data_IF_937962408012
#
_entry.id   IF_937962408012
#
_cell.length_a   1.000
_cell.length_b   1.000
_cell.length_c   1.000
_cell.angle_alpha   90.00
_cell.angle_beta   90.00
_cell.angle_gamma   90.00
#
_symmetry.space_group_name_H-M   'P 1'
#
loop_
_entity.id
_entity.type
_entity.pdbx_description
1 polymer ?
#
# COMPACT_ATOMS: atom_id res chain seq x y z
N UNK A 1 -11.83 18.17 1.06
CA UNK A 1 -11.53 17.93 2.03
C UNK A 1 -12.40 16.97 2.90
N UNK A 2 -13.92 17.37 2.73
CA UNK A 2 -15.31 16.24 3.99
C UNK A 2 -15.13 15.10 3.14
N UNK A 3 -14.89 14.89 1.95
CA UNK A 3 -15.07 13.85 0.97
C UNK A 3 -13.94 12.56 1.11
N UNK A 4 -13.06 13.22 1.39
CA UNK A 4 -11.43 12.98 2.22
C UNK A 4 -11.14 12.04 2.90
N UNK A 5 -12.10 13.20 4.16
CA UNK A 5 -12.03 12.44 5.69
C UNK A 5 -13.13 11.24 5.75
N UNK A 6 -13.83 11.30 5.20
CA UNK A 6 -15.63 10.18 4.74
C UNK A 6 -14.77 8.77 4.08
N UNK A 7 -13.64 9.28 3.13
CA UNK A 7 -13.14 7.66 2.71
C UNK A 7 -11.74 7.24 3.47
N UNK A 8 -10.93 8.00 4.27
CA UNK A 8 -9.89 7.78 5.05
C UNK A 8 -10.75 7.01 6.32
N UNK A 9 -11.73 7.63 6.73
CA UNK A 9 -12.57 7.17 7.95
C UNK A 9 -13.48 5.76 7.69
N UNK A 10 -13.64 5.31 5.98
CA UNK A 10 -14.07 4.19 6.13
C UNK A 10 -13.43 3.03 5.72
N UNK A 11 -11.76 3.18 5.75
CA UNK A 11 -10.65 2.73 5.42
C UNK A 11 -10.68 2.10 6.75
N UNK A 12 -10.23 3.06 7.39
CA UNK A 12 -9.80 3.05 9.11
C UNK A 12 -10.92 1.71 9.43
N UNK A 13 -11.75 1.83 9.57
CA UNK A 13 -13.17 1.21 10.01
C UNK A 13 -13.00 0.10 9.29
N UNK A 14 -12.91 -0.29 8.28
CA UNK A 14 -12.72 -1.52 7.58
C UNK A 14 -12.09 -2.27 8.37
N UNK A 15 -10.70 -1.59 7.98
CA UNK A 15 -9.36 -2.55 8.85
C UNK A 15 -9.19 -2.36 10.22
N UNK A 16 -9.95 -1.68 10.95
CA UNK A 16 -10.55 -1.82 12.53
C UNK A 16 -11.48 -2.86 12.78
N UNK A 17 -12.32 -3.23 11.85
CA UNK A 17 -13.51 -4.39 12.26
C UNK A 17 -12.55 -5.64 11.75
N UNK A 18 -11.65 -6.05 10.72
CA UNK A 18 -10.69 -7.03 10.26
C UNK A 18 -9.73 -7.43 11.13
N UNK A 19 -8.87 -6.17 12.04
CA UNK A 19 -7.41 -6.14 12.59
C UNK A 19 -7.75 -5.47 13.88
N UNK A 20 -8.30 -5.78 14.68
CA UNK A 20 -8.82 -4.61 15.99
C UNK A 20 -7.48 -4.45 16.80
N UNK A 21 -6.26 -5.55 16.74
CA UNK A 21 -5.52 -5.82 17.79
C UNK A 21 -4.11 -4.43 17.30
N UNK A 22 -4.21 -5.03 15.73
CA UNK A 22 -3.30 -4.29 15.08
C UNK A 22 -3.68 -2.45 14.91
N UNK A 23 -4.63 -2.01 14.95
CA UNK A 23 -5.36 -0.73 15.50
C UNK A 23 -4.81 -0.45 16.48
N UNK A 24 -5.54 -1.09 17.70
CA UNK A 24 -5.11 -0.88 19.26
C UNK A 24 -3.83 -0.36 19.55
N UNK A 25 -2.58 -1.77 19.00
CA UNK A 25 -1.58 -1.60 18.86
C UNK A 25 -0.90 0.33 18.32
N UNK A 26 -1.18 0.54 17.08
CA UNK A 26 -0.96 1.60 16.17
C UNK A 26 -1.50 2.28 16.98
N UNK A 27 -2.54 2.97 17.62
CA UNK A 27 -3.16 3.56 18.84
C UNK A 27 -2.56 4.07 19.60
N UNK A 28 -2.13 3.45 20.44
CA UNK A 28 -1.64 3.07 21.86
C UNK A 28 0.11 3.81 21.00
N UNK A 29 0.88 3.58 20.51
CA UNK A 29 2.15 3.97 19.60
C UNK A 29 1.92 5.24 19.11
N UNK A 30 0.55 5.48 18.82
CA UNK A 30 0.44 6.95 17.67
C UNK A 30 0.56 8.01 19.22
N UNK A 31 -0.01 7.54 20.29
CA UNK A 31 -0.35 8.83 21.07
C UNK A 31 1.07 8.74 22.06
N UNK A 32 1.40 7.59 22.09
CA UNK A 32 3.09 8.04 22.49
C UNK A 32 3.90 9.03 21.78
N UNK A 33 3.70 8.94 20.45
CA UNK A 33 4.57 9.79 19.59
C UNK A 33 4.17 11.53 19.67
N UNK A 34 2.75 11.20 19.90
CA UNK A 34 2.38 12.57 19.73
C UNK A 34 2.57 13.26 20.95
N UNK A 35 2.50 12.77 22.07
CA UNK A 35 2.83 13.25 23.10
C UNK A 35 4.48 13.87 23.46
N UNK A 36 5.33 12.90 23.07
CA UNK A 36 6.79 13.52 22.51
C UNK A 36 7.11 14.98 21.47
N UNK A 37 6.53 14.51 20.10
CA UNK A 37 6.15 15.67 19.50
C UNK A 37 5.77 17.27 20.14
N UNK A 38 4.65 16.86 21.09
CA UNK A 38 3.78 18.40 21.92
C UNK A 38 4.45 18.54 22.77
N UNK A 39 5.90 17.79 23.46
CA UNK A 39 6.78 17.65 24.41
C UNK A 39 7.71 19.09 24.20
N UNK A 40 8.07 19.35 22.65
CA UNK A 40 9.31 19.89 21.90
C UNK A 40 9.07 21.68 22.10
N UNK A 41 10.22 21.83 22.21
CA UNK A 41 10.54 23.49 22.85
C UNK A 41 9.44 24.14 21.33
N UNK A 42 8.94 24.69 21.29
CA UNK A 42 8.68 25.88 20.11
C UNK A 42 9.10 26.01 19.55
N UNK A 43 10.72 26.92 19.69
CA UNK A 43 11.45 26.92 18.88
C UNK A 43 11.83 25.61 17.90
N UNK A 44 11.84 24.41 18.54
CA UNK A 44 12.75 23.12 17.94
C UNK A 44 11.84 23.02 16.32
N UNK A 45 12.54 22.68 15.84
CA UNK A 45 12.55 22.01 14.01
C UNK A 45 11.07 21.18 14.22
N UNK A 46 9.84 20.88 13.29
CA UNK A 46 9.47 20.08 13.16
C UNK A 46 9.75 18.80 13.46
N UNK A 47 10.64 19.02 12.66
CA UNK A 47 11.54 17.64 11.89
C UNK A 47 12.48 16.71 13.51
N UNK A 48 12.31 17.50 14.30
CA UNK A 48 13.04 16.45 15.75
C UNK A 48 12.11 15.55 16.39
N UNK A 49 10.87 15.53 15.93
CA UNK A 49 10.13 14.46 16.08
C UNK A 49 10.45 13.65 15.41
N UNK A 50 10.87 13.19 14.25
CA UNK A 50 11.14 12.41 13.39
C UNK A 50 12.91 11.69 14.13
N UNK A 51 13.55 12.17 15.14
CA UNK A 51 14.68 11.80 16.08
C UNK A 51 14.60 10.58 17.33
N UNK A 52 13.25 10.43 17.41
CA UNK A 52 12.63 9.29 18.35
C UNK A 52 12.40 8.64 18.24
N UNK A 53 12.32 7.58 19.42
CA UNK A 53 12.10 5.80 20.02
C UNK A 53 11.13 5.90 19.07
N UNK A 54 9.53 6.62 19.62
CA UNK A 54 8.38 6.43 19.44
C UNK A 54 8.33 6.24 17.57
N UNK A 55 8.95 7.48 16.80
CA UNK A 55 9.08 7.93 15.64
C UNK A 55 9.50 6.45 14.88
N UNK A 56 10.64 5.76 15.54
CA UNK A 56 11.29 4.78 14.99
C UNK A 56 10.43 3.63 15.08
N UNK A 57 9.43 3.60 16.37
CA UNK A 57 8.83 2.44 17.00
C UNK A 57 7.50 2.18 15.38
N UNK A 58 6.86 3.63 15.16
CA UNK A 58 5.70 3.76 14.47
C UNK A 58 6.15 3.10 12.72
N UNK A 59 7.62 3.84 12.65
CA UNK A 59 8.57 3.38 11.26
C UNK A 59 8.39 1.94 11.03
N UNK A 60 8.80 1.16 12.22
CA UNK A 60 8.82 0.05 11.94
C UNK A 60 7.76 -0.96 11.92
N UNK A 61 6.85 -0.54 11.80
CA UNK A 61 5.84 -1.38 11.48
C UNK A 61 5.59 -1.12 10.05
N UNK A 62 5.91 -0.66 9.29
CA UNK A 62 5.58 -0.75 7.61
C UNK A 62 4.56 0.20 7.09
N UNK A 63 4.48 -0.36 5.80
CA UNK A 63 3.36 -0.06 4.91
C UNK A 63 1.79 -0.27 5.69
N UNK A 64 1.69 -1.33 6.39
CA UNK A 64 0.69 -1.83 7.14
C UNK A 64 0.06 -0.49 7.77
N UNK A 65 0.54 0.16 8.49
CA UNK A 65 0.45 1.43 9.35
C UNK A 65 -0.38 2.55 7.88
N UNK A 66 -0.50 2.74 6.93
CA UNK A 66 -0.44 3.78 5.85
C UNK A 66 -1.70 4.28 5.80
N UNK A 67 -3.20 3.23 6.19
CA UNK A 67 -4.32 3.71 6.47
C UNK A 67 -4.20 4.80 7.77
N UNK A 68 -4.04 4.24 8.88
CA UNK A 68 -3.82 4.80 10.15
C UNK A 68 -3.86 6.04 9.78
N UNK A 69 -2.11 6.36 9.47
CA UNK A 69 -1.42 7.06 9.20
C UNK A 69 -2.46 8.57 8.41
N UNK A 70 -2.76 8.17 7.29
CA UNK A 70 -3.82 8.79 6.48
C UNK A 70 -5.38 9.49 7.20
N UNK A 71 -5.65 8.37 8.13
CA UNK A 71 -6.80 8.79 8.91
C UNK A 71 -6.89 9.61 10.24
N UNK A 72 -5.67 9.68 10.84
CA UNK A 72 -4.83 10.70 11.52
C UNK A 72 -4.39 12.30 10.95
N UNK A 73 -3.87 12.30 9.85
CA UNK A 73 -3.96 13.60 9.23
C UNK A 73 -5.04 13.95 8.60
N UNK A 74 -6.42 13.19 8.18
CA UNK A 74 -7.26 13.29 7.91
C UNK A 74 -8.17 13.89 8.87
N UNK A 75 -8.60 13.54 10.42
CA UNK A 75 -9.37 13.75 11.59
C UNK A 75 -8.99 14.90 11.98
N UNK A 76 -7.61 15.30 12.69
CA UNK A 76 -7.49 16.83 13.36
C UNK A 76 -5.76 16.80 12.44
N UNK A 77 -6.35 17.64 12.05
CA UNK A 77 -4.67 18.05 10.99
C UNK A 77 -3.50 18.96 12.00
N UNK A 78 -4.08 19.45 12.75
CA UNK A 78 -3.36 20.90 13.43
C UNK A 78 -2.86 20.31 14.70
N UNK A 79 -3.22 18.89 15.10
CA UNK A 79 -2.22 17.93 16.02
C UNK A 79 -1.81 16.73 15.19
N UNK A 80 -2.45 16.25 14.16
CA UNK A 80 -1.95 14.92 13.54
C UNK A 80 -0.73 15.56 12.31
N UNK A 81 -0.39 16.71 12.02
CA UNK A 81 0.41 16.73 11.32
C UNK A 81 2.04 16.58 10.98
N UNK A 82 2.89 16.12 12.25
CA UNK A 82 3.94 15.57 12.78
C UNK A 82 4.30 13.99 11.99
N UNK A 83 2.31 13.35 11.66
CA UNK A 83 2.45 12.37 11.00
C UNK A 83 2.78 12.50 9.45
N UNK A 84 3.03 13.61 8.84
CA UNK A 84 3.23 13.26 8.00
C UNK A 84 4.80 12.91 7.39
N UNK A 85 5.30 13.50 8.25
CA UNK A 85 6.99 12.66 8.25
C UNK A 85 6.66 11.33 8.00
N UNK A 86 6.21 10.48 9.37
CA UNK A 86 6.29 9.16 9.39
C UNK A 86 5.83 8.59 7.85
N UNK A 87 4.72 9.09 7.31
CA UNK A 87 3.85 8.75 6.07
C UNK A 87 4.95 8.88 4.87
N UNK A 88 5.82 10.46 4.75
CA UNK A 88 7.08 9.66 4.07
C UNK A 88 8.45 9.16 4.20
N UNK A 89 8.64 8.65 5.59
CA UNK A 89 9.40 7.75 5.76
C UNK A 89 8.67 6.04 5.64
N UNK A 90 7.51 6.18 4.95
CA UNK A 90 6.95 4.81 5.14
C UNK A 90 6.86 4.62 3.53
N UNK A 91 6.66 6.24 2.63
CA UNK A 91 6.49 5.62 0.94
C UNK A 91 7.36 6.49 0.16
N UNK A 92 8.15 5.44 -0.20
CA UNK A 92 9.96 6.01 -1.06
C UNK A 92 9.29 6.68 -2.66
N UNK A 93 8.17 6.18 -3.10
CA UNK A 93 7.98 6.96 -4.45
C UNK A 93 7.21 8.23 -4.46
N UNK A 94 7.73 9.08 -5.11
CA UNK A 94 6.88 10.45 -5.19
C UNK A 94 5.58 10.61 -5.51
N UNK A 95 5.51 9.23 -6.21
CA UNK A 95 3.92 9.47 -7.23
C UNK A 95 2.96 8.73 -6.15
N UNK A 96 3.26 7.90 -5.04
CA UNK A 96 2.34 8.13 -3.88
C UNK A 96 2.22 8.58 -3.18
N UNK A 97 3.18 9.48 -2.49
CA UNK A 97 3.78 10.86 -1.31
C UNK A 97 3.34 12.14 -1.57
N UNK A 98 3.54 12.18 -2.58
CA UNK A 98 3.72 13.55 -3.60
C UNK A 98 4.64 14.34 -3.14
N UNK A 99 4.97 15.47 -3.63
CA UNK A 99 5.98 16.14 -3.39
C UNK A 99 5.27 17.79 -2.49
N UNK A 100 6.25 18.30 -1.52
CA UNK A 100 5.84 19.24 -1.00
C UNK A 100 6.12 20.32 -1.37
N UNK A 101 5.16 21.26 -1.45
CA UNK A 101 5.09 22.58 -2.22
C UNK A 101 6.14 23.71 -1.52
N UNK A 102 6.27 23.48 -0.07
CA UNK A 102 7.47 24.07 0.78
C UNK A 102 8.41 23.45 1.41
N UNK A 103 9.29 23.75 1.83
CA UNK A 103 9.64 23.17 2.85
C UNK A 103 9.18 22.93 4.17
N UNK A 104 9.19 21.72 4.88
CA UNK A 104 8.45 21.60 5.41
C UNK A 104 9.38 21.77 7.23
N UNK A 105 9.50 23.33 7.23
CA UNK A 105 10.34 23.83 8.33
C UNK A 105 9.10 24.56 9.36
N UNK A 106 7.99 25.12 8.97
CA UNK A 106 6.80 25.68 10.14
C UNK A 106 6.18 24.59 10.05
N UNK A 107 5.11 24.98 10.87
CA UNK A 107 4.09 23.97 11.39
C UNK A 107 2.74 24.25 10.13
N UNK A 108 3.09 24.99 9.92
CA UNK A 108 1.67 25.65 8.23
C UNK A 108 2.07 25.17 6.75
N UNK A 109 3.32 24.68 6.84
CA UNK A 109 3.64 24.25 5.46
C UNK A 109 3.31 22.70 5.47
N UNK A 110 3.64 22.04 7.40
CA UNK A 110 3.48 20.72 7.69
C UNK A 110 2.02 20.20 7.65
N UNK A 111 1.61 21.26 7.61
CA UNK A 111 -0.83 21.27 7.48
C UNK A 111 -0.67 21.09 6.42
N UNK A 112 -0.61 22.19 5.37
CA UNK A 112 -0.85 22.22 4.21
C UNK A 112 -0.30 20.90 3.60
N UNK A 113 0.99 20.46 3.90
CA UNK A 113 1.69 19.09 3.23
C UNK A 113 0.38 17.36 3.41
N UNK A 114 -0.12 17.85 4.60
CA UNK A 114 -0.71 16.76 5.25
C UNK A 114 -2.02 16.58 5.08
N UNK A 115 -2.76 17.97 4.20
CA UNK A 115 -3.67 17.93 3.25
C UNK A 115 -3.53 17.34 1.83
N UNK A 116 -2.59 17.58 1.36
CA UNK A 116 -2.11 17.20 -0.04
C UNK A 116 -1.74 15.43 0.36
N UNK A 117 -1.09 14.72 1.59
CA UNK A 117 -1.55 13.69 1.21
C UNK A 117 -2.61 12.63 1.41
N UNK A 118 -3.41 13.20 1.97
CA UNK A 118 -5.02 13.11 2.53
C UNK A 118 -5.97 13.02 1.09
N UNK A 119 -5.57 14.47 0.34
CA UNK A 119 -5.83 14.45 -0.78
C UNK A 119 -5.80 13.18 -2.06
N UNK A 120 -4.47 13.08 -1.89
CA UNK A 120 -3.76 12.04 -2.72
C UNK A 120 -4.12 10.75 -2.92
N UNK A 121 -3.79 10.21 -1.28
CA UNK A 121 -4.34 8.81 -0.88
C UNK A 121 -6.26 8.65 -1.44
N UNK A 122 -6.84 9.82 -1.25
CA UNK A 122 -8.28 9.59 -2.41
C UNK A 122 -8.37 9.18 -3.47
N UNK A 123 -7.61 9.98 -4.31
CA UNK A 123 -7.83 10.27 -5.93
C UNK A 123 -6.90 8.89 -5.75
N UNK A 124 -5.72 8.05 -5.40
CA UNK A 124 -4.92 6.77 -5.40
C UNK A 124 -5.94 5.81 -4.74
N UNK A 125 -7.19 5.98 -3.49
CA UNK A 125 -8.18 4.66 -3.45
C UNK A 125 -8.70 4.39 -4.60
N UNK A 126 -9.47 6.00 -5.09
CA UNK A 126 -10.63 5.57 -6.43
C UNK A 126 -10.10 4.44 -7.34
N UNK A 127 -9.07 4.81 -7.98
CA UNK A 127 -7.82 4.03 -9.20
C UNK A 127 -8.06 2.73 -8.57
N UNK A 128 -7.38 2.33 -6.97
CA UNK A 128 -7.76 1.39 -6.35
C UNK A 128 -8.76 0.35 -6.70
N UNK A 129 -10.24 1.27 -6.20
CA UNK A 129 -11.32 0.11 -6.08
C UNK A 129 -11.53 0.42 -7.48
N UNK A 130 -11.47 0.88 -8.51
CA UNK A 130 -11.62 0.50 -9.87
C UNK A 130 -10.79 -0.97 -10.67
N UNK A 131 -9.43 -0.67 -10.28
CA UNK A 131 -8.38 -1.88 -10.36
C UNK A 131 -9.06 -3.28 -10.06
N UNK A 132 -8.76 -2.79 -8.74
CA UNK A 132 -9.41 -4.09 -7.80
C UNK A 132 -10.59 -5.00 -8.22
N UNK A 133 -11.81 -3.73 -8.52
CA UNK A 133 -13.16 -4.39 -9.85
C UNK A 133 -13.06 -4.94 -10.88
N UNK A 134 -12.06 -4.45 -11.93
CA UNK A 134 -11.82 -5.33 -12.88
C UNK A 134 -10.78 -6.46 -12.48
N UNK A 135 -9.94 -6.34 -12.01
CA UNK A 135 -9.57 -7.63 -11.76
C UNK A 135 -10.21 -8.77 -11.11
N UNK A 136 -10.96 -8.36 -10.28
CA UNK A 136 -11.98 -9.43 -9.20
C UNK A 136 -12.92 -10.35 -10.77
N UNK A 137 -13.53 -9.13 -11.19
CA UNK A 137 -14.24 -9.64 -12.74
C UNK A 137 -13.67 -10.95 -13.66
N UNK A 138 -12.30 -10.07 -14.09
CA UNK A 138 -11.42 -10.84 -14.67
C UNK A 138 -10.99 -12.51 -14.54
N UNK A 139 -10.91 -12.50 -12.66
CA UNK A 139 -10.80 -13.60 -11.99
C UNK A 139 -11.75 -14.21 -11.96
N UNK A 140 -12.99 -13.89 -11.84
CA UNK A 140 -13.91 -14.38 -11.79
C UNK A 140 -14.55 -15.34 -13.49
N UNK A 141 -14.64 -14.09 -14.54
CA UNK A 141 -15.01 -14.91 -15.90
C UNK A 141 -13.76 -16.09 -16.13
N UNK A 142 -12.72 -16.09 -15.61
CA UNK A 142 -11.41 -17.31 -15.72
C UNK A 142 -11.81 -18.21 -14.67
N UNK A 143 -12.11 -18.11 -13.40
CA UNK A 143 -12.64 -19.08 -12.73
C UNK A 143 -12.53 -20.65 -12.94
N UNK A 144 -12.93 -20.70 -13.54
CA UNK A 144 -13.54 -22.46 -14.09
C UNK A 144 -12.28 -22.26 -15.36
N UNK A 145 -11.30 -21.91 -15.72
CA UNK A 145 -9.26 -22.40 -16.31
C UNK A 145 -8.67 -22.49 -15.34
N UNK A 146 -8.92 -22.23 -13.54
CA UNK A 146 -8.40 -22.51 -12.70
C UNK A 146 -6.58 -22.94 -12.70
N UNK A 147 -6.04 -21.28 -13.06
CA UNK A 147 -5.19 -21.30 -13.51
C UNK A 147 -4.56 -19.92 -12.92
N UNK A 148 -3.44 -19.79 -12.11
CA UNK A 148 -3.08 -18.73 -11.10
C UNK A 148 -2.28 -17.94 -12.56
N UNK A 149 -1.58 -18.48 -13.38
CA UNK A 149 -1.41 -17.72 -14.74
C UNK A 149 -2.12 -16.85 -15.00
N UNK A 150 -3.46 -17.17 -15.06
CA UNK A 150 -4.45 -15.99 -15.68
C UNK A 150 -4.63 -15.23 -14.61
N UNK A 151 -4.75 -15.58 -13.16
CA UNK A 151 -4.90 -13.99 -12.42
C UNK A 151 -3.82 -13.02 -11.87
N UNK A 152 -2.48 -14.12 -12.39
CA UNK A 152 -0.96 -13.14 -11.89
C UNK A 152 -0.67 -12.52 -13.12
N UNK A 153 -0.73 -13.12 -14.19
CA UNK A 153 -0.34 -12.19 -15.27
C UNK A 153 -0.48 -11.57 -16.68
N UNK A 154 -1.98 -10.86 -16.25
CA UNK A 154 -3.08 -10.24 -17.35
C UNK A 154 -2.91 -8.88 -16.74
N UNK A 155 -3.09 -7.80 -17.85
CA UNK A 155 -2.64 -6.32 -17.77
C UNK A 155 -3.35 -5.75 -16.37
N UNK A 156 -4.93 -6.76 -16.30
CA UNK A 156 -5.60 -6.22 -14.44
C UNK A 156 -4.45 -6.52 -13.33
N UNK A 157 -3.68 -7.39 -13.56
CA UNK A 157 -2.58 -7.33 -12.44
C UNK A 157 -1.72 -7.00 -12.20
N UNK A 158 -1.18 -6.60 -13.67
CA UNK A 158 -0.04 -5.79 -13.81
C UNK A 158 -0.67 -4.09 -13.54
N UNK A 159 -1.28 -4.07 -14.09
CA UNK A 159 -2.28 -2.54 -13.45
C UNK A 159 -2.61 -2.30 -12.00
N UNK A 160 -2.91 -3.54 -11.11
CA UNK A 160 -2.79 -3.64 -9.90
C UNK A 160 -1.24 -3.61 -8.45
N UNK A 161 0.00 -4.36 -9.55
CA UNK A 161 1.44 -3.69 -9.06
C UNK A 161 1.67 -2.17 -9.15
N UNK A 162 0.81 -1.54 -10.10
CA UNK A 162 1.12 -0.24 -10.56
C UNK A 162 0.15 0.81 -9.81
N UNK A 163 -0.48 0.29 -8.91
CA UNK A 163 -1.16 0.85 -7.51
C UNK A 163 -0.28 1.05 -6.23
N UNK A 164 0.93 0.08 -5.93
CA UNK A 164 1.80 0.42 -5.25
C UNK A 164 1.32 0.08 -3.93
N UNK A 165 2.54 0.64 -2.98
CA UNK A 165 2.40 0.18 -2.08
C UNK A 165 2.02 0.84 -0.99
N UNK A 166 1.02 1.86 -1.28
CA UNK A 166 0.23 2.96 -0.45
C UNK A 166 -1.21 2.03 0.41
N UNK A 167 -1.57 1.22 -1.11
CA UNK A 167 -2.36 0.59 -0.43
C UNK A 167 -2.36 -0.80 -0.39
N UNK A 168 -1.52 -1.25 0.50
CA UNK A 168 -0.75 -2.43 1.47
C UNK A 168 -2.34 -2.68 2.63
N UNK A 169 -3.00 -1.86 3.00
CA UNK A 169 -3.74 -1.85 4.32
C UNK A 169 -4.95 -2.39 3.53
N UNK A 170 -5.31 -2.12 2.42
CA UNK A 170 -7.09 -2.17 1.88
C UNK A 170 -6.40 -3.50 1.69
N UNK A 171 -5.31 -3.84 0.46
CA UNK A 171 -5.52 -5.33 0.27
C UNK A 171 -5.15 -6.59 1.27
N UNK A 172 -4.43 -6.07 2.60
CA UNK A 172 -4.75 -6.78 3.65
C UNK A 172 -5.88 -7.19 4.03
N UNK A 173 -7.66 -6.26 4.04
CA UNK A 173 -8.39 -6.27 4.19
C UNK A 173 -9.01 -8.02 2.98
N UNK A 174 -8.94 -7.19 2.13
CA UNK A 174 -9.35 -8.35 0.79
C UNK A 174 -8.83 -9.72 1.44
N UNK A 175 -7.22 -9.79 1.93
CA UNK A 175 -6.84 -11.04 1.94
C UNK A 175 -7.10 -11.76 3.28
N UNK A 176 -8.13 -11.03 4.07
CA UNK A 176 -8.71 -11.35 5.38
C UNK A 176 -9.78 -12.05 5.00
N UNK A 177 -10.95 -11.62 3.90
CA UNK A 177 -11.75 -11.77 3.25
C UNK A 177 -11.84 -13.01 2.70
N UNK A 178 -10.49 -13.45 1.87
CA UNK A 178 -10.23 -14.22 0.30
C UNK A 178 -9.30 -14.91 1.19
N UNK A 179 -8.84 -15.59 1.89
CA UNK A 179 -7.08 -15.86 2.38
C UNK A 179 -6.97 -17.36 0.84
N UNK A 180 -7.99 -17.80 0.14
CA UNK A 180 -7.43 -18.67 -0.73
C UNK A 180 -7.09 -18.17 -1.87
N UNK A 181 -7.56 -16.86 -2.04
CA UNK A 181 -7.47 -15.84 -3.44
C UNK A 181 -5.89 -15.83 -3.76
N UNK A 182 -5.86 -15.03 -4.52
CA UNK A 182 -4.48 -14.18 -5.25
C UNK A 182 -3.57 -12.86 -4.29
N UNK A 183 -4.63 -12.66 -3.07
CA UNK A 183 -4.43 -11.16 -2.60
C UNK A 183 -2.40 -11.60 -1.93
N UNK A 184 -1.94 -12.35 -1.63
CA UNK A 184 -1.08 -12.87 -1.18
C UNK A 184 0.15 -12.60 -1.86
N UNK A 185 -0.08 -13.18 -3.46
CA UNK A 185 1.15 -12.79 -4.09
C UNK A 185 0.94 -11.42 -4.86
N UNK A 186 -0.33 -11.01 -4.91
CA UNK A 186 -0.20 -9.41 -4.82
C UNK A 186 0.22 -8.81 -4.20
N UNK A 187 -0.09 -8.50 -2.51
CA UNK A 187 0.91 -8.03 -1.37
C UNK A 187 2.13 -8.55 -1.94
N UNK A 188 2.92 -9.52 -1.33
CA UNK A 188 4.29 -10.12 -1.44
C UNK A 188 4.83 -9.02 -2.73
N UNK A 189 4.02 -9.29 -3.96
CA UNK A 189 5.23 -8.58 -5.51
C UNK A 189 5.10 -7.34 -4.72
N UNK A 190 3.85 -6.29 -4.37
CA UNK A 190 4.23 -5.15 -3.82
C UNK A 190 5.04 -4.85 -2.91
N UNK A 191 5.32 -5.76 -2.00
CA UNK A 191 6.44 -4.98 -0.74
C UNK A 191 7.59 -5.71 -0.89
N UNK A 192 7.69 -6.45 -1.82
CA UNK A 192 9.42 -7.11 -2.17
C UNK A 192 9.48 -7.08 -3.84
N UNK A 193 8.70 -6.24 -4.56
CA UNK A 193 9.06 -6.35 -6.00
C UNK A 193 9.58 -7.49 -6.73
N UNK A 194 9.13 -8.26 -6.06
CA UNK A 194 9.36 -9.93 -6.91
C UNK A 194 8.21 -10.71 -6.76
N UNK A 195 7.64 -11.75 -7.47
CA UNK A 195 6.83 -12.95 -7.06
C UNK A 195 7.53 -13.86 -5.97
N UNK A 196 6.42 -14.49 -5.61
CA UNK A 196 6.64 -15.39 -4.03
C UNK A 196 7.45 -16.32 -4.45
N UNK A 197 7.63 -17.11 -5.54
CA UNK A 197 8.12 -18.11 -5.71
C UNK A 197 8.02 -19.61 -4.94
N UNK A 198 6.76 -19.49 -4.18
CA UNK A 198 6.37 -20.45 -3.03
C UNK A 198 5.91 -21.55 -4.13
N UNK A 199 5.37 -21.56 -4.61
CA UNK A 199 4.92 -22.72 -5.66
C UNK A 199 5.68 -23.16 -7.06
N UNK A 200 7.40 -22.81 -6.82
CA UNK A 200 8.11 -23.13 -8.08
C UNK A 200 8.10 -25.32 -7.47
N UNK A 201 7.69 -25.29 -6.16
CA UNK A 201 7.26 -26.87 -6.04
C UNK A 201 5.71 -27.27 -6.99
N UNK A 202 5.16 -26.63 -7.49
CA UNK A 202 3.80 -27.49 -8.53
C UNK A 202 3.97 -26.96 -9.66
N UNK A 203 4.75 -27.86 -10.76
CA UNK A 203 5.11 -27.81 -11.62
C UNK A 203 4.73 -27.02 -13.09
N UNK A 204 6.08 -26.47 -13.59
CA UNK A 204 6.24 -26.09 -15.11
C UNK A 204 6.31 -26.87 -15.16
N UNK A 205 5.00 -27.15 -16.65
CA UNK A 205 5.24 -27.71 -17.77
C UNK A 205 6.51 -27.07 -18.39
N UNK A 206 7.42 -27.16 -19.12
CA UNK A 206 8.45 -26.63 -20.28
C UNK A 206 7.14 -26.61 -21.16
N UNK A 207 6.70 -25.94 -21.25
CA UNK A 207 6.56 -25.27 -23.17
C UNK A 207 6.83 -24.24 -23.34
N UNK A 208 7.95 -23.86 -23.66
CA UNK A 208 8.38 -22.79 -24.56
C UNK A 208 10.09 -23.07 -25.25
N UNK A 209 9.98 -23.77 -26.11
CA UNK A 209 11.17 -23.48 -26.70
C UNK A 209 10.60 -23.96 -28.71
N UNK A 210 9.84 -22.83 -28.98
CA UNK A 210 9.63 -23.06 -30.37
C UNK A 210 10.42 -21.87 -30.93
N UNK A 211 10.39 -21.40 -32.41
CA UNK A 211 9.90 -22.24 -33.37
C UNK A 211 11.14 -22.13 -34.62
N UNK A 212 11.40 -22.48 -35.35
CA UNK A 212 12.08 -22.73 -36.72
C UNK A 212 13.46 -23.52 -36.30
N UNK A 213 13.78 -24.66 -36.99
CA UNK A 213 14.17 -25.00 -38.02
C UNK A 213 13.88 -26.06 -39.07
N UNK A 214 13.93 -25.49 -39.88
CA UNK A 214 13.49 -25.36 -41.23
C UNK A 214 15.00 -26.68 -41.47
N UNK A 215 14.74 -27.94 -41.66
CA UNK A 215 16.18 -28.56 -41.91
C UNK A 215 15.68 -29.87 -42.90
N UNK A 216 15.44 -29.83 -44.08
CA UNK A 216 15.35 -30.70 -45.00
C UNK A 216 15.22 -32.35 -44.65
N UNK A 217 13.98 -32.73 -45.04
CA UNK A 217 14.11 -34.06 -45.54
C UNK A 217 15.17 -34.82 -46.16
N UNK A 218 15.33 -36.17 -44.94
CA UNK A 218 16.41 -37.27 -45.80
C UNK A 218 15.53 -38.76 -45.45
N UNK A 219 15.01 -39.44 -46.68
CA UNK A 219 14.64 -40.32 -46.80
C UNK A 219 15.74 -41.53 -46.56
N UNK A 220 15.19 -42.43 -46.07
CA UNK A 220 15.79 -44.14 -45.22
C UNK A 220 15.91 -45.14 -47.55
N UNK A 221 16.78 -45.26 -47.57
CA UNK A 221 16.90 -45.98 -48.89
C UNK A 221 18.61 -45.83 -49.34
#
# INVERSE_FOLDING_TARGET
MRAAIEAADNVYHTVQGTFPEAVADFESKWIAFQAVCHSLLASASPRECTRTDEFETLRKQGLKILAFVVFKLATDVDQNSHGAFLFNALVNDPKYRGVPDDDLTSKEALQRYSGQIVELSVQLNKVYEERVKLWKEYCETYQAALCRNICCCGDEYWDLLEVGPAFIPQLMVEYAGDRGGYWYELIHEIVHGRTTEAHAIFDRPKWEDGPYAMGTSKTVG
#
